data_IF_239990704544
#
_entry.id   IF_239990704544
#
_cell.length_a   1.000
_cell.length_b   1.000
_cell.length_c   1.000
_cell.angle_alpha   90.00
_cell.angle_beta   90.00
_cell.angle_gamma   90.00
#
_symmetry.space_group_name_H-M   'P 1'
#
loop_
_entity.id
_entity.type
_entity.pdbx_description
1 polymer ?
#
# COMPACT_ATOMS: atom_id res chain seq x y z
N UNK A 1 -38.57 8.64 0.14
CA UNK A 1 -38.97 9.12 -1.60
C UNK A 1 -37.69 10.18 -2.08
N UNK A 2 -37.17 11.45 -1.38
CA UNK A 2 -36.28 12.25 -1.61
C UNK A 2 -34.53 11.15 -1.60
N UNK A 3 -34.27 10.84 -0.68
CA UNK A 3 -32.66 9.77 -0.38
C UNK A 3 -32.85 8.32 -1.62
N UNK A 4 -34.02 8.09 -1.91
CA UNK A 4 -33.73 7.05 -2.98
C UNK A 4 -33.81 7.77 -4.61
N UNK A 5 -34.42 8.46 -4.53
CA UNK A 5 -34.66 9.54 -6.02
C UNK A 5 -32.64 10.14 -6.42
N UNK A 6 -32.09 10.06 -5.23
CA UNK A 6 -30.77 10.98 -5.07
C UNK A 6 -29.94 9.76 -5.57
N UNK A 7 -29.82 8.53 -4.91
CA UNK A 7 -29.54 7.19 -5.30
C UNK A 7 -29.28 7.24 -6.58
N UNK A 8 -30.97 7.03 -7.16
CA UNK A 8 -30.83 5.92 -8.39
C UNK A 8 -29.92 7.26 -9.39
N UNK A 9 -30.48 8.60 -9.37
CA UNK A 9 -29.82 9.52 -10.43
C UNK A 9 -28.05 9.29 -9.82
N UNK A 10 -27.42 8.89 -8.71
CA UNK A 10 -26.03 8.99 -8.54
C UNK A 10 -25.79 7.70 -9.42
N UNK A 11 -26.24 6.42 -9.55
CA UNK A 11 -26.25 5.64 -10.38
C UNK A 11 -26.12 5.30 -11.53
N UNK A 12 -27.78 6.05 -12.18
CA UNK A 12 -27.59 6.62 -13.61
C UNK A 12 -26.43 7.25 -14.25
N UNK A 13 -25.88 8.28 -13.43
CA UNK A 13 -24.95 9.32 -13.47
C UNK A 13 -23.46 8.69 -13.45
N UNK A 14 -23.13 7.87 -12.51
CA UNK A 14 -21.55 7.24 -12.10
C UNK A 14 -21.42 5.72 -12.46
N UNK A 15 -22.34 5.28 -12.41
CA UNK A 15 -21.89 3.93 -12.82
C UNK A 15 -22.71 3.01 -13.91
N UNK A 16 -23.28 3.67 -14.54
CA UNK A 16 -24.31 3.50 -15.85
C UNK A 16 -23.59 3.04 -16.97
N UNK A 17 -22.40 3.97 -16.96
CA UNK A 17 -21.32 3.65 -18.12
C UNK A 17 -20.41 1.90 -17.86
N UNK A 18 -19.84 1.87 -16.69
CA UNK A 18 -19.27 0.47 -16.58
C UNK A 18 -20.01 -0.66 -16.32
N UNK A 19 -21.25 -0.15 -15.95
CA UNK A 19 -22.27 -1.50 -16.01
C UNK A 19 -22.49 -1.89 -17.90
N UNK A 20 -22.85 -0.87 -18.52
CA UNK A 20 -22.89 -1.18 -20.18
C UNK A 20 -21.32 -1.41 -21.00
N UNK A 21 -20.34 -1.24 -20.04
CA UNK A 21 -19.06 -1.94 -20.45
C UNK A 21 -18.94 -3.16 -20.14
N UNK A 22 -18.96 -3.24 -18.59
CA UNK A 22 -18.86 -4.82 -18.44
C UNK A 22 -20.01 -5.49 -18.64
N UNK A 23 -21.36 -4.93 -19.17
CA UNK A 23 -22.54 -6.23 -19.89
C UNK A 23 -21.88 -6.67 -21.44
N UNK A 24 -20.98 -5.36 -22.15
CA UNK A 24 -20.84 -5.59 -23.48
C UNK A 24 -19.61 -6.45 -23.71
N UNK A 25 -18.62 -6.45 -22.66
CA UNK A 25 -17.39 -7.74 -22.57
C UNK A 25 -18.04 -8.35 -22.26
N UNK A 26 -18.96 -8.97 -21.19
CA UNK A 26 -19.66 -10.13 -20.94
C UNK A 26 -20.71 -11.17 -22.23
N UNK A 27 -21.74 -10.31 -22.90
CA UNK A 27 -22.36 -10.64 -24.33
C UNK A 27 -22.75 -10.73 -25.17
N UNK A 28 -21.18 -9.46 -25.43
CA UNK A 28 -20.49 -8.99 -26.74
C UNK A 28 -21.95 -8.60 -27.60
N UNK A 29 -22.80 -7.73 -26.58
CA UNK A 29 -23.98 -7.08 -27.59
C UNK A 29 -24.53 -5.57 -26.29
N UNK A 30 -25.08 -4.89 -27.38
CA UNK A 30 -25.60 -4.15 -26.08
C UNK A 30 -26.91 -4.17 -25.23
N UNK A 31 -26.37 -4.07 -23.99
CA UNK A 31 -27.69 -4.18 -23.03
C UNK A 31 -28.05 -2.81 -22.74
N UNK A 32 -29.43 -3.14 -21.80
CA UNK A 32 -29.86 -2.48 -21.68
C UNK A 32 -30.35 -2.29 -19.67
N UNK A 33 -30.05 -1.13 -19.28
CA UNK A 33 -29.62 -0.88 -17.99
C UNK A 33 -30.93 -0.68 -17.08
N UNK A 34 -31.79 -0.64 -16.73
CA UNK A 34 -33.09 -0.42 -15.66
C UNK A 34 -32.93 -0.30 -14.60
N UNK A 35 -32.97 0.35 -13.83
CA UNK A 35 -33.16 0.53 -12.35
C UNK A 35 -34.40 0.20 -11.72
N UNK A 36 -34.55 -1.03 -10.96
CA UNK A 36 -35.53 -1.40 -10.34
C UNK A 36 -35.39 -1.24 -8.64
N UNK A 37 -36.15 -0.05 -7.94
CA UNK A 37 -36.35 -0.51 -6.39
C UNK A 37 -37.17 -1.79 -5.71
N UNK A 38 -36.43 -2.54 -5.16
CA UNK A 38 -37.24 -4.02 -4.24
C UNK A 38 -36.87 -3.60 -3.46
N UNK A 39 -38.39 -2.54 -2.51
CA UNK A 39 -38.39 -2.47 -1.18
C UNK A 39 -38.36 -3.93 -0.24
N UNK A 40 -38.85 -4.50 -1.03
CA UNK A 40 -38.24 -6.36 0.32
C UNK A 40 -37.14 -6.72 0.30
N UNK A 41 -36.06 -5.85 -0.72
CA UNK A 41 -34.39 -6.26 0.10
C UNK A 41 -34.37 -4.98 1.13
N UNK A 42 -34.70 -3.89 1.06
CA UNK A 42 -34.75 -3.04 2.01
C UNK A 42 -34.67 -3.71 3.59
N UNK A 43 -35.68 -4.37 3.92
CA UNK A 43 -36.76 -4.85 4.93
C UNK A 43 -35.58 -6.35 5.35
N UNK A 44 -35.00 -7.23 4.56
CA UNK A 44 -34.30 -7.92 5.02
C UNK A 44 -32.98 -7.56 5.36
N UNK A 45 -32.32 -6.40 4.88
CA UNK A 45 -31.36 -5.97 5.45
C UNK A 45 -31.71 -5.26 6.49
N UNK A 46 -32.93 -4.44 7.28
CA UNK A 46 -33.04 -4.08 8.86
C UNK A 46 -33.28 -5.01 9.35
N UNK A 47 -33.57 -6.59 8.97
CA UNK A 47 -34.30 -7.29 10.35
C UNK A 47 -32.78 -7.97 11.00
N UNK A 48 -31.94 -7.86 10.41
CA UNK A 48 -30.35 -8.37 11.10
C UNK A 48 -29.95 -7.74 12.37
N UNK A 49 -30.68 -6.20 12.37
CA UNK A 49 -30.49 -5.46 13.44
C UNK A 49 -31.85 -5.30 14.52
N UNK A 50 -32.04 -6.52 15.59
CA UNK A 50 -32.62 -6.33 16.73
C UNK A 50 -32.22 -7.06 17.51
N UNK A 51 -31.83 -5.98 18.77
CA UNK A 51 -31.94 -6.64 20.32
C UNK A 51 -30.50 -6.09 21.26
N UNK A 52 -30.65 -4.66 21.16
CA UNK A 52 -30.44 -4.77 22.81
C UNK A 52 -30.40 -3.72 23.20
N UNK A 53 -31.11 -2.82 24.28
CA UNK A 53 -31.82 -1.68 24.55
C UNK A 53 -30.72 -1.65 25.86
N UNK A 54 -30.31 0.02 26.02
CA UNK A 54 -30.49 1.26 26.89
C UNK A 54 -29.71 1.76 26.62
N UNK A 55 -30.60 3.14 26.87
CA UNK A 55 -29.85 4.95 26.24
C UNK A 55 -28.41 5.26 27.01
N UNK A 56 -27.88 6.06 25.99
CA UNK A 56 -27.72 7.26 26.10
C UNK A 56 -27.73 8.65 25.15
N UNK A 57 -27.68 9.83 25.46
CA UNK A 57 -27.27 10.26 24.84
C UNK A 57 -26.53 10.61 23.56
N UNK A 58 -26.79 11.34 22.45
CA UNK A 58 -26.26 10.89 20.78
C UNK A 58 -25.34 11.84 21.28
N UNK A 59 -24.23 12.24 20.76
CA UNK A 59 -22.71 13.40 20.57
C UNK A 59 -23.36 12.98 19.25
N UNK A 60 -23.12 14.41 18.59
CA UNK A 60 -22.85 14.30 16.91
C UNK A 60 -22.03 13.48 16.00
N UNK A 61 -22.22 12.64 15.55
CA UNK A 61 -21.83 11.80 14.64
C UNK A 61 -21.01 12.57 13.45
N UNK A 62 -19.65 12.68 13.76
CA UNK A 62 -19.18 13.21 12.23
C UNK A 62 -19.29 11.94 11.31
N UNK A 63 -19.59 11.97 9.88
CA UNK A 63 -19.50 11.04 9.28
C UNK A 63 -18.22 10.26 9.01
N UNK A 64 -18.71 8.95 9.16
CA UNK A 64 -17.53 7.85 9.04
C UNK A 64 -16.46 8.01 7.87
N UNK A 65 -15.74 8.39 7.58
CA UNK A 65 -14.72 8.19 6.62
C UNK A 65 -14.77 7.08 6.00
N UNK A 66 -14.86 6.56 4.57
CA UNK A 66 -14.69 5.16 4.22
C UNK A 66 -13.56 4.45 4.69
N UNK A 67 -13.86 3.28 5.12
CA UNK A 67 -12.14 2.66 5.35
C UNK A 67 -12.05 1.92 4.10
N UNK A 68 -10.54 2.75 3.93
CA UNK A 68 -9.33 2.74 2.97
C UNK A 68 -8.63 1.01 3.03
N UNK A 69 -9.73 1.00 2.15
CA UNK A 69 -8.30 -0.60 1.79
C UNK A 69 -7.09 -0.36 2.00
N UNK A 70 -6.19 -1.04 3.07
CA UNK A 70 -4.69 -0.47 3.00
C UNK A 70 -3.99 -1.13 2.06
N UNK A 71 -4.30 -2.19 0.81
CA UNK A 71 -3.80 -2.91 -0.42
C UNK A 71 -2.36 -3.33 0.48
N UNK A 72 -2.27 -3.52 1.93
CA UNK A 72 -1.43 -4.87 2.84
C UNK A 72 -1.77 -5.79 2.18
N UNK A 73 0.00 -7.13 2.19
CA UNK A 73 0.22 -8.36 2.10
C UNK A 73 0.15 -8.87 3.75
N UNK A 74 -0.58 -9.39 4.19
CA UNK A 74 -1.04 -9.81 5.72
C UNK A 74 0.29 -10.86 5.94
N UNK A 75 0.63 -11.25 4.75
CA UNK A 75 2.10 -12.36 4.77
C UNK A 75 3.32 -11.83 5.09
N UNK A 76 3.21 -10.84 4.98
CA UNK A 76 4.58 -9.82 4.90
C UNK A 76 4.95 -9.23 6.55
N UNK A 77 5.57 -10.07 7.07
CA UNK A 77 5.55 -9.54 8.65
C UNK A 77 7.00 -9.28 9.11
N UNK A 78 7.09 -8.69 9.99
CA UNK A 78 8.68 -8.95 10.67
C UNK A 78 9.35 -10.19 11.22
N UNK A 79 8.31 -10.89 11.74
CA UNK A 79 8.58 -12.13 12.21
C UNK A 79 9.06 -13.33 10.86
N UNK A 80 8.52 -12.88 10.16
CA UNK A 80 8.75 -13.81 8.62
C UNK A 80 9.90 -13.28 7.71
N UNK A 81 10.39 -12.09 8.28
CA UNK A 81 11.77 -11.05 7.60
C UNK A 81 12.83 -11.45 8.71
N UNK A 82 13.86 -12.27 7.80
CA UNK A 82 14.81 -12.97 8.13
C UNK A 82 15.95 -11.76 8.35
N UNK A 83 16.51 -11.43 9.59
CA UNK A 83 17.59 -10.57 9.31
C UNK A 83 18.91 -10.98 9.36
N UNK A 84 19.62 -10.15 8.89
CA UNK A 84 20.84 -10.60 8.98
C UNK A 84 21.96 -9.25 8.75
N UNK A 85 23.27 -9.42 8.91
CA UNK A 85 23.81 -7.89 9.49
C UNK A 85 23.85 -6.89 7.78
N UNK A 86 23.65 -7.25 6.76
CA UNK A 86 23.10 -6.77 5.55
C UNK A 86 21.72 -5.81 5.75
N UNK A 87 20.55 -5.84 6.27
CA UNK A 87 19.89 -5.82 6.43
C UNK A 87 19.47 -5.79 7.93
N UNK A 88 20.47 -5.43 8.55
CA UNK A 88 19.48 -5.12 10.25
C UNK A 88 19.74 -3.97 10.39
N UNK A 89 20.38 -2.69 9.63
CA UNK A 89 19.89 -1.27 9.86
C UNK A 89 18.27 -0.84 9.48
N UNK A 90 18.29 -2.17 8.11
CA UNK A 90 16.90 -1.57 7.52
C UNK A 90 15.45 -2.28 8.46
N UNK A 91 15.90 -3.11 8.89
CA UNK A 91 14.84 -3.76 9.95
C UNK A 91 14.96 -2.45 11.53
N UNK A 92 15.80 -2.50 11.66
CA UNK A 92 15.17 -1.50 12.83
C UNK A 92 14.61 -0.04 13.00
N UNK A 93 15.62 0.31 11.79
CA UNK A 93 14.72 1.71 11.54
C UNK A 93 13.23 1.46 10.97
N UNK A 94 12.79 0.49 10.65
CA UNK A 94 11.66 -0.08 10.13
C UNK A 94 10.69 -0.07 11.16
N UNK A 95 11.20 -0.95 11.85
CA UNK A 95 10.72 -1.31 13.62
C UNK A 95 10.23 -0.28 14.23
N UNK A 96 11.58 1.25 14.36
CA UNK A 96 11.32 1.87 14.49
C UNK A 96 10.26 2.89 14.33
N UNK A 97 9.77 3.18 13.26
CA UNK A 97 8.55 4.17 12.37
C UNK A 97 7.70 3.21 12.52
N UNK A 98 7.65 1.66 13.14
CA UNK A 98 5.99 0.87 12.88
C UNK A 98 5.63 1.35 14.52
N UNK A 99 6.50 1.62 15.34
CA UNK A 99 6.50 1.70 16.84
C UNK A 99 6.10 3.20 17.03
N UNK A 100 6.12 4.31 15.92
CA UNK A 100 5.77 5.51 16.58
C UNK A 100 6.21 6.05 15.05
N UNK A 101 4.86 6.09 14.41
CA UNK A 101 4.87 6.78 13.00
C UNK A 101 4.94 8.19 13.00
N UNK A 102 5.40 8.96 12.54
CA UNK A 102 5.95 9.92 12.38
C UNK A 102 6.85 10.73 13.48
N UNK A 103 7.24 10.11 14.13
CA UNK A 103 7.94 11.06 15.09
C UNK A 103 9.17 10.91 14.83
N UNK A 104 10.22 9.51 14.59
CA UNK A 104 11.07 9.23 14.77
C UNK A 104 11.73 9.23 13.40
N UNK A 105 11.69 8.94 12.19
CA UNK A 105 12.01 8.86 10.60
C UNK A 105 11.09 9.03 9.51
N UNK A 106 10.76 10.54 9.43
CA UNK A 106 10.12 10.75 8.16
C UNK A 106 10.71 11.57 7.34
N UNK A 107 10.92 11.31 6.02
CA UNK A 107 10.36 10.15 5.55
C UNK A 107 11.25 9.00 5.99
N UNK A 108 10.95 7.39 5.66
CA UNK A 108 12.08 6.29 5.89
C UNK A 108 12.00 5.87 4.48
N UNK A 109 13.39 6.28 3.87
CA UNK A 109 13.83 5.79 2.63
C UNK A 109 14.54 4.63 2.89
N UNK A 110 14.30 3.54 2.25
CA UNK A 110 14.75 2.18 1.81
C UNK A 110 15.37 1.68 0.33
N UNK A 111 16.11 1.35 0.29
CA UNK A 111 16.72 1.32 -1.32
C UNK A 111 17.67 0.01 -1.02
N UNK A 112 18.06 -0.25 -2.33
CA UNK A 112 19.10 -1.76 -2.68
C UNK A 112 18.00 -2.16 -3.64
N UNK A 113 18.90 -3.44 -4.36
CA UNK A 113 18.69 -4.20 -5.68
C UNK A 113 17.32 -4.41 -5.87
N UNK A 114 16.94 -5.07 -6.84
CA UNK A 114 15.76 -5.68 -6.74
C UNK A 114 15.96 -7.59 -6.02
N UNK A 115 14.45 -7.92 -5.33
CA UNK A 115 14.71 -8.95 -4.44
C UNK A 115 14.95 -9.36 -3.40
N UNK A 116 15.67 -8.18 -2.65
CA UNK A 116 15.95 -7.51 -1.22
C UNK A 116 15.31 -7.41 -0.37
N UNK A 117 13.74 -7.88 -0.44
CA UNK A 117 13.09 -7.62 0.62
C UNK A 117 12.47 -6.54 0.78
N UNK A 118 12.90 -5.23 -0.10
CA UNK A 118 12.08 -4.22 0.43
C UNK A 118 10.84 -3.69 0.64
N UNK A 119 9.86 -4.60 -0.21
CA UNK A 119 8.30 -4.52 -0.16
C UNK A 119 8.08 -5.61 0.93
N UNK A 120 8.70 -6.48 1.05
CA UNK A 120 8.66 -6.99 2.56
C UNK A 120 8.42 -6.05 3.63
N UNK A 121 9.16 -5.25 4.14
CA UNK A 121 9.82 -4.44 4.98
C UNK A 121 8.49 -3.18 5.24
N UNK A 122 8.08 -2.93 4.04
CA UNK A 122 6.91 -1.89 3.32
C UNK A 122 5.50 -2.24 4.42
N UNK A 123 5.36 -3.48 3.38
CA UNK A 123 3.82 -3.76 4.37
C UNK A 123 4.26 -4.44 5.47
N UNK A 124 5.54 -4.61 6.40
CA UNK A 124 5.90 -5.21 7.89
C UNK A 124 5.13 -3.67 8.72
N UNK A 125 5.88 -2.78 8.14
CA UNK A 125 5.77 -2.05 8.46
C UNK A 125 4.07 -1.41 8.73
N UNK A 126 3.46 -1.56 7.93
CA UNK A 126 1.65 -1.03 7.69
C UNK A 126 1.15 -2.78 8.51
N UNK A 127 1.21 -3.71 8.09
CA UNK A 127 0.87 -4.66 9.11
C UNK A 127 1.13 -4.65 10.41
N UNK A 128 1.90 -3.94 11.04
CA UNK A 128 2.58 -3.80 12.29
C UNK A 128 1.88 -2.51 12.81
N UNK A 129 1.51 -1.76 12.34
CA UNK A 129 0.88 -0.26 12.28
C UNK A 129 -0.24 -0.57 12.58
N UNK A 130 -1.22 -1.20 11.79
CA UNK A 130 -2.46 -1.76 12.00
C UNK A 130 -3.17 -2.72 13.15
N UNK A 131 -2.01 -3.44 13.36
CA UNK A 131 -1.62 -4.68 14.31
C UNK A 131 -1.96 -3.95 15.99
N UNK A 132 -1.41 -2.38 15.80
CA UNK A 132 -0.96 -1.96 17.29
C UNK A 132 -2.02 -0.25 17.22
N UNK A 133 -2.38 -0.12 15.56
CA UNK A 133 -3.77 1.02 15.54
C UNK A 133 -5.02 0.32 14.64
N UNK A 134 -5.70 -0.21 14.72
CA UNK A 134 -6.70 -0.86 13.64
C UNK A 134 -7.17 0.49 12.91
N UNK A 135 -7.42 0.96 13.38
CA UNK A 135 -7.91 2.70 13.16
C UNK A 135 -6.99 3.70 12.36
N UNK A 136 -6.21 3.29 12.09
CA UNK A 136 -4.98 4.06 11.22
C UNK A 136 -5.17 4.12 10.22
N UNK A 137 -5.31 5.06 9.45
CA UNK A 137 -5.45 4.90 7.52
C UNK A 137 -4.30 4.84 6.62
N UNK A 138 -3.69 3.50 6.55
CA UNK A 138 -2.33 3.23 6.12
C UNK A 138 -2.96 2.98 4.68
N UNK A 139 -2.01 3.39 3.84
CA UNK A 139 -2.38 3.45 2.08
C UNK A 139 -0.61 2.83 1.76
N UNK A 140 -0.79 1.20 1.37
CA UNK A 140 0.30 1.08 0.52
C UNK A 140 0.15 1.10 -0.98
N UNK A 141 0.94 1.30 -2.10
CA UNK A 141 0.83 1.88 -3.03
C UNK A 141 2.30 1.52 -4.16
N UNK A 142 2.38 1.17 -5.17
CA UNK A 142 3.29 1.52 -5.85
C UNK A 142 2.99 2.45 -6.66
N UNK A 143 4.35 3.01 -6.93
CA UNK A 143 4.54 4.47 -7.41
C UNK A 143 3.88 4.68 -8.97
N UNK A 144 4.19 2.93 -10.23
CA UNK A 144 3.10 3.46 -10.97
C UNK A 144 1.87 3.40 -10.85
N UNK A 145 1.06 2.57 -9.60
CA UNK A 145 0.21 2.73 -9.70
C UNK A 145 -0.45 4.11 -9.06
N UNK A 146 0.26 4.81 -8.49
CA UNK A 146 -0.16 6.46 -8.12
C UNK A 146 -0.11 6.88 -9.26
N UNK A 147 0.59 7.17 -10.36
CA UNK A 147 0.71 7.53 -11.27
C UNK A 147 -0.82 6.93 -12.32
N UNK A 148 -1.39 5.61 -12.29
CA UNK A 148 -2.22 5.21 -13.06
C UNK A 148 -3.45 6.01 -12.26
N UNK A 149 -3.99 6.36 -10.95
CA UNK A 149 -4.55 6.74 -10.24
C UNK A 149 -4.55 8.41 -10.49
N UNK A 150 -3.43 9.03 -10.85
CA UNK A 150 -3.44 10.42 -10.89
C UNK A 150 -4.27 10.71 -12.30
N UNK A 151 -3.47 10.32 -13.06
CA UNK A 151 -4.36 9.89 -14.69
C UNK A 151 -5.52 9.75 -15.15
N UNK A 152 -6.12 8.70 -14.06
CA UNK A 152 -7.34 8.46 -14.03
C UNK A 152 -8.07 9.55 -13.15
N UNK A 153 -8.67 10.22 -12.51
CA UNK A 153 -8.65 11.28 -11.54
C UNK A 153 -8.82 12.79 -12.60
N UNK A 154 -7.52 12.57 -12.84
CA UNK A 154 -7.61 14.20 -13.77
C UNK A 154 -8.38 14.03 -14.93
N UNK A 155 -8.48 13.32 -15.88
CA UNK A 155 -9.35 12.82 -16.70
C UNK A 155 -10.88 12.88 -16.71
N UNK A 156 -11.57 12.36 -15.25
CA UNK A 156 -12.48 12.39 -14.94
C UNK A 156 -13.03 13.94 -13.74
N UNK A 157 -11.83 14.83 -13.81
CA UNK A 157 -12.20 16.37 -12.78
C UNK A 157 -12.31 15.77 -11.60
N UNK A 158 -11.88 14.59 -11.08
CA UNK A 158 -12.14 14.44 -9.27
C UNK A 158 -10.53 13.94 -9.17
N UNK A 159 -10.02 15.31 -8.87
CA UNK A 159 -8.79 15.73 -8.48
C UNK A 159 -8.79 15.59 -6.92
N UNK A 160 -10.35 16.43 -6.18
CA UNK A 160 -10.36 16.36 -5.08
C UNK A 160 -10.81 15.16 -4.09
N UNK A 161 -11.20 14.00 -5.00
CA UNK A 161 -11.32 12.42 -4.38
C UNK A 161 -9.74 11.94 -4.33
N UNK A 162 -9.17 12.66 -5.46
CA UNK A 162 -7.77 12.37 -4.67
C UNK A 162 -7.13 12.36 -3.78
N UNK A 163 -7.60 13.81 -3.55
CA UNK A 163 -6.38 14.74 -2.47
C UNK A 163 -6.87 14.35 -1.11
N UNK A 164 -8.16 13.73 -1.09
CA UNK A 164 -8.95 13.30 0.41
C UNK A 164 -7.99 11.99 0.26
N UNK A 165 -8.46 10.69 -0.59
CA UNK A 165 -7.97 9.33 -0.57
C UNK A 165 -6.70 9.38 0.19
N UNK A 166 -5.87 10.53 -0.03
CA UNK A 166 -4.21 10.77 0.10
C UNK A 166 -3.73 11.55 1.18
N UNK A 167 -4.53 12.48 1.31
CA UNK A 167 -4.01 13.42 2.39
C UNK A 167 -4.50 13.40 3.92
N UNK A 168 -5.49 12.50 3.59
CA UNK A 168 -5.85 12.17 5.37
C UNK A 168 -5.53 10.82 5.41
N UNK A 169 -4.43 10.23 5.15
CA UNK A 169 -3.04 8.78 5.80
C UNK A 169 -3.12 9.32 7.07
N UNK A 170 -2.74 8.35 7.87
CA UNK A 170 -1.67 8.32 8.84
C UNK A 170 -0.22 8.15 8.54
N UNK A 171 -0.39 6.81 7.33
CA UNK A 171 0.75 6.18 6.80
C UNK A 171 0.67 5.83 5.57
N UNK A 172 1.42 6.25 4.60
CA UNK A 172 1.31 6.30 2.83
C UNK A 172 2.84 5.56 2.80
N UNK A 173 3.03 4.10 2.29
CA UNK A 173 3.70 3.33 2.07
C UNK A 173 3.92 3.46 0.24
N UNK A 174 4.89 3.77 -0.27
CA UNK A 174 5.05 4.10 -1.41
C UNK A 174 6.56 2.68 -2.05
N UNK A 175 6.14 1.59 -3.06
CA UNK A 175 6.80 1.34 -3.00
C UNK A 175 7.69 1.65 -4.53
N UNK A 176 8.73 1.59 -5.21
CA UNK A 176 9.32 1.07 -6.44
C UNK A 176 9.05 2.98 -6.87
N UNK A 177 9.57 4.03 -5.68
CA UNK A 177 9.48 5.35 -6.02
C UNK A 177 10.09 5.61 -7.41
N UNK A 178 11.02 4.88 -8.27
CA UNK A 178 11.78 5.76 -9.13
C UNK A 178 11.37 5.42 -10.15
N UNK A 179 9.62 4.42 -10.40
CA UNK A 179 8.85 4.31 -11.24
C UNK A 179 8.24 5.77 -11.65
N UNK A 180 8.33 6.64 -10.47
CA UNK A 180 7.83 7.77 -10.83
C UNK A 180 8.79 9.15 -11.44
N UNK A 181 9.75 9.04 -11.06
CA UNK A 181 10.74 9.65 -12.29
C UNK A 181 10.45 9.27 -13.71
N UNK A 182 10.57 7.80 -14.26
CA UNK A 182 10.73 7.01 -15.50
C UNK A 182 9.74 7.26 -16.13
N UNK A 183 7.99 7.02 -15.93
CA UNK A 183 6.74 7.24 -16.43
C UNK A 183 5.77 8.34 -15.80
N UNK A 184 6.43 9.14 -15.21
CA UNK A 184 5.35 10.03 -14.88
C UNK A 184 5.64 12.12 -15.58
N UNK A 185 4.28 12.52 -15.80
CA UNK A 185 4.34 13.67 -16.23
C UNK A 185 4.91 14.86 -15.07
N UNK A 186 5.44 16.02 -15.11
CA UNK A 186 5.69 17.03 -14.26
C UNK A 186 4.80 17.42 -13.56
N UNK A 187 3.46 17.05 -13.83
CA UNK A 187 1.87 17.66 -13.22
C UNK A 187 2.03 16.45 -11.94
N UNK A 188 2.20 15.16 -12.61
CA UNK A 188 2.32 13.94 -11.63
C UNK A 188 3.54 14.23 -10.42
N UNK A 189 4.40 14.75 -10.92
CA UNK A 189 5.36 14.71 -9.39
C UNK A 189 5.21 16.27 -8.73
N UNK A 190 4.47 17.00 -9.25
CA UNK A 190 3.77 18.43 -8.34
C UNK A 190 2.88 17.86 -7.58
N UNK A 191 1.63 16.60 -8.09
CA UNK A 191 0.89 16.53 -7.36
C UNK A 191 1.14 15.63 -5.66
N UNK A 192 2.58 14.62 -6.08
CA UNK A 192 3.23 13.99 -5.16
C UNK A 192 3.65 14.49 -4.87
N UNK A 193 4.30 15.62 -4.92
CA UNK A 193 5.06 16.26 -4.10
C UNK A 193 4.36 17.77 -3.00
N UNK A 194 3.42 17.36 -3.61
CA UNK A 194 1.92 18.33 -2.70
C UNK A 194 1.44 17.46 -1.57
N UNK A 195 1.43 16.49 -1.71
CA UNK A 195 0.42 15.38 -0.99
C UNK A 195 1.47 14.77 -0.30
N UNK A 196 2.95 14.83 -0.64
CA UNK A 196 4.09 14.54 0.20
C UNK A 196 3.88 15.52 1.88
N UNK A 197 3.90 16.76 0.81
CA UNK A 197 4.20 17.97 1.84
C UNK A 197 3.71 17.81 3.07
N UNK A 198 2.09 17.77 2.58
CA UNK A 198 0.62 18.10 3.55
C UNK A 198 0.83 16.78 4.44
N UNK A 199 1.42 15.74 4.32
CA UNK A 199 1.45 14.56 5.07
C UNK A 199 2.96 14.49 6.28
N UNK A 200 3.89 15.05 5.78
CA UNK A 200 4.90 15.40 6.41
C UNK A 200 4.61 16.60 7.44
N UNK A 201 4.29 18.01 6.93
CA UNK A 201 3.78 18.79 7.89
C UNK A 201 2.80 18.48 8.88
N UNK A 202 2.05 17.35 8.99
CA UNK A 202 1.01 16.58 9.62
C UNK A 202 1.62 16.01 10.54
N UNK A 203 3.17 15.87 10.12
CA UNK A 203 3.25 14.35 10.96
C UNK A 203 3.29 12.97 10.76
N UNK A 204 2.58 12.75 9.70
CA UNK A 204 1.81 11.66 9.49
C UNK A 204 3.45 10.72 8.39
N UNK A 205 3.42 9.50 8.63
CA UNK A 205 4.57 8.55 8.60
C UNK A 205 4.54 8.50 7.03
N UNK A 206 5.66 8.45 6.17
CA UNK A 206 6.01 8.40 4.29
C UNK A 206 6.88 7.17 4.78
N UNK A 207 6.81 6.49 3.97
CA UNK A 207 7.80 4.86 3.80
C UNK A 207 7.86 4.89 2.48
N UNK A 208 9.43 4.87 1.85
CA UNK A 208 9.63 4.91 0.23
C UNK A 208 10.24 4.06 -0.39
N UNK A 209 9.64 2.67 -0.85
CA UNK A 209 11.36 1.93 -1.48
C UNK A 209 11.62 2.41 -2.66
N UNK A 210 13.17 1.96 -3.11
CA UNK A 210 13.57 2.33 -4.26
C UNK A 210 14.78 1.17 -4.77
N UNK A 211 14.87 0.80 -5.98
CA UNK A 211 16.19 0.02 -6.79
C UNK A 211 17.29 0.88 -6.28
N UNK A 212 17.66 1.91 -5.81
CA UNK A 212 18.65 3.32 -5.97
C UNK A 212 18.74 4.05 -4.65
N UNK A 213 19.64 4.67 -4.64
CA UNK A 213 19.89 5.78 -3.72
C UNK A 213 18.80 7.19 -4.23
N UNK A 214 18.29 7.74 -3.64
CA UNK A 214 17.63 9.13 -3.54
C UNK A 214 18.67 10.07 -5.13
N UNK A 215 20.11 10.10 -4.46
CA UNK A 215 20.94 11.20 -5.53
C UNK A 215 21.42 10.22 -6.82
N UNK A 216 20.81 9.20 -7.40
CA UNK A 216 20.42 8.32 -8.19
C UNK A 216 19.12 8.54 -8.95
N UNK A 217 18.25 9.29 -9.01
CA UNK A 217 16.96 9.17 -9.28
C UNK A 217 17.29 10.43 -10.24
N UNK A 218 17.91 10.49 -10.94
CA UNK A 218 18.47 12.03 -11.74
C UNK A 218 17.05 12.26 -12.79
N UNK A 219 16.14 11.73 -13.32
CA UNK A 219 14.81 12.04 -13.76
C UNK A 219 14.08 12.71 -12.72
N UNK A 220 14.14 12.81 -11.29
CA UNK A 220 13.56 13.17 -10.50
C UNK A 220 13.20 14.54 -10.22
N UNK A 221 11.95 15.38 -9.85
CA UNK A 221 12.52 16.88 -9.59
C UNK A 221 13.39 16.83 -8.74
N UNK A 222 14.54 17.76 -8.18
CA UNK A 222 15.48 18.09 -7.05
C UNK A 222 14.69 18.62 -5.77
N UNK A 223 13.58 19.09 -5.89
CA UNK A 223 12.94 19.29 -4.90
C UNK A 223 12.54 17.70 -3.83
N UNK A 224 12.10 16.90 -4.98
CA UNK A 224 11.71 15.81 -4.65
C UNK A 224 12.76 14.96 -3.69
N UNK A 225 13.64 14.93 -4.91
CA UNK A 225 14.99 14.02 -4.26
C UNK A 225 15.42 15.23 -2.52
N UNK A 226 15.35 16.14 -3.03
CA UNK A 226 15.99 16.86 -1.35
C UNK A 226 14.96 16.40 -0.29
N UNK A 227 13.89 16.06 -0.53
CA UNK A 227 12.44 15.58 0.83
C UNK A 227 12.74 14.20 1.19
N UNK A 228 13.09 13.22 -0.62
CA UNK A 228 13.20 11.92 0.09
C UNK A 228 14.82 11.93 1.01
N UNK A 229 15.46 12.91 1.43
CA UNK A 229 16.74 12.71 2.10
C UNK A 229 16.73 13.61 3.40
N UNK A 230 15.39 13.88 3.63
CA UNK A 230 14.98 15.02 5.00
C UNK A 230 14.98 13.83 6.64
N UNK A 231 14.64 12.49 6.60
CA UNK A 231 14.48 11.90 7.16
C UNK A 231 15.78 10.72 6.77
N UNK A 232 14.97 9.67 7.32
CA UNK A 232 16.83 8.11 7.85
C UNK A 232 16.57 7.82 6.08
N UNK A 233 17.55 7.47 5.23
CA UNK A 233 18.09 6.51 4.36
C UNK A 233 18.52 5.54 4.74
N UNK A 234 18.36 4.39 4.02
CA UNK A 234 18.68 2.92 4.81
C UNK A 234 18.33 2.03 3.49
N UNK A 235 20.06 1.26 3.13
CA UNK A 235 20.56 0.43 2.05
C UNK A 235 19.99 -0.87 2.64
N UNK A 236 19.71 -1.89 1.75
CA UNK A 236 19.51 -3.33 1.75
C UNK A 236 20.47 -3.81 0.92
N UNK A 237 21.56 -4.70 1.03
CA UNK A 237 22.66 -5.12 0.85
C UNK A 237 22.13 -6.82 0.71
N UNK A 238 22.54 -7.59 -0.74
CA UNK A 238 22.33 -8.82 -0.49
C UNK A 238 22.84 -9.89 0.49
N UNK A 239 22.53 -10.95 0.96
CA UNK A 239 22.57 -11.87 2.23
C UNK A 239 23.49 -12.22 2.05
N UNK A 240 24.43 -12.47 3.50
CA UNK A 240 25.53 -13.53 3.12
C UNK A 240 25.37 -14.89 3.08
N UNK A 241 26.00 -16.19 3.19
CA UNK A 241 25.62 -17.33 3.05
C UNK A 241 24.89 -17.86 4.20
N UNK A 242 25.10 -17.07 5.30
CA UNK A 242 24.56 -17.51 6.36
C UNK A 242 22.76 -17.41 6.50
N UNK A 243 22.42 -15.82 6.28
CA UNK A 243 21.52 -15.43 5.66
C UNK A 243 20.58 -16.12 4.63
N UNK A 244 21.45 -16.40 3.64
CA UNK A 244 20.44 -17.32 2.42
C UNK A 244 20.26 -18.73 3.04
N UNK A 245 20.79 -19.49 3.93
CA UNK A 245 20.39 -20.84 4.36
C UNK A 245 19.39 -20.31 5.64
N UNK A 246 19.14 -19.27 6.23
CA UNK A 246 18.38 -18.91 7.23
C UNK A 246 17.20 -18.74 6.30
N UNK A 247 17.15 -18.08 5.05
CA UNK A 247 16.01 -18.19 4.44
C UNK A 247 15.80 -19.02 3.98
N UNK A 248 16.13 -19.86 3.55
CA UNK A 248 15.65 -21.03 2.52
C UNK A 248 15.12 -22.33 3.68
N UNK A 249 15.81 -22.47 4.99
CA UNK A 249 15.46 -23.02 5.86
C UNK A 249 13.84 -22.49 6.48
N UNK A 250 13.81 -21.35 6.46
CA UNK A 250 12.33 -20.71 7.23
C UNK A 250 11.37 -20.95 5.76
N UNK A 251 11.49 -20.74 4.76
CA UNK A 251 10.86 -20.88 3.84
C UNK A 251 10.38 -22.52 3.59
N UNK A 252 10.85 -23.72 3.94
CA UNK A 252 10.86 -25.24 3.73
C UNK A 252 10.41 -25.18 4.98
N UNK A 253 10.20 -24.35 5.93
CA UNK A 253 8.83 -24.91 7.06
C UNK A 253 7.52 -24.60 6.35
N UNK A 254 7.35 -24.27 5.52
CA UNK A 254 6.08 -24.09 5.08
C UNK A 254 5.39 -25.52 4.07
N UNK A 255 6.16 -26.29 4.08
CA UNK A 255 5.88 -27.62 3.24
C UNK A 255 6.01 -28.56 4.16
N UNK A 256 5.48 -29.80 3.93
CA UNK A 256 5.90 -31.08 4.32
C UNK A 256 6.37 -31.99 3.42
N UNK A 257 8.01 -31.21 3.23
CA UNK A 257 9.18 -31.95 2.62
C UNK A 257 10.15 -31.59 3.35
N UNK A 258 11.01 -32.89 3.80
CA UNK A 258 12.36 -32.60 4.65
C UNK A 258 13.39 -32.66 3.54
N UNK A 259 13.73 -31.39 3.33
CA UNK A 259 15.31 -31.00 2.56
C UNK A 259 16.83 -31.30 3.54
N UNK A 260 17.54 -32.27 3.07
CA UNK A 260 18.39 -32.76 3.41
C UNK A 260 19.60 -31.24 3.42
N UNK A 261 20.05 -31.22 4.72
CA UNK A 261 20.98 -29.72 5.10
C UNK A 261 21.99 -28.96 4.10
N UNK A 262 22.89 -30.58 3.37
CA UNK A 262 23.48 -29.94 2.39
C UNK A 262 23.34 -29.87 0.96
N UNK A 263 21.15 -30.01 1.25
CA UNK A 263 20.73 -29.27 -0.17
C UNK A 263 20.51 -27.95 -0.13
N UNK A 264 20.31 -27.32 1.47
CA UNK A 264 19.95 -26.11 1.20
C UNK A 264 21.44 -25.49 1.00
N UNK A 265 22.15 -25.87 1.72
CA UNK A 265 23.79 -25.33 1.81
C UNK A 265 23.88 -25.28 0.64
N UNK A 266 24.04 -26.19 -0.38
CA UNK A 266 24.44 -26.38 -1.57
C UNK A 266 23.34 -25.09 -2.75
N UNK A 267 22.27 -24.96 -2.66
CA UNK A 267 21.15 -23.41 -2.77
C UNK A 267 21.13 -22.25 -2.60
N UNK A 268 21.84 -21.99 -1.32
CA UNK A 268 22.34 -21.00 -0.71
C UNK A 268 23.51 -20.57 -1.37
N UNK A 269 24.74 -21.32 -2.12
CA UNK A 269 25.52 -21.44 -2.47
C UNK A 269 25.99 -20.81 -4.06
N UNK A 270 24.76 -21.22 -4.66
CA UNK A 270 24.47 -21.17 -6.16
C UNK A 270 23.47 -19.91 -6.32
N UNK A 271 22.99 -19.31 -5.19
CA UNK A 271 21.95 -17.91 -5.34
C UNK A 271 22.38 -17.02 -4.48
N UNK A 272 23.56 -16.20 -4.94
CA UNK A 272 23.92 -14.98 -4.08
C UNK A 272 23.32 -13.50 -4.43
N UNK A 273 22.86 -13.20 -5.37
CA UNK A 273 22.59 -12.05 -6.07
C UNK A 273 21.33 -11.34 -5.17
N UNK A 274 20.34 -12.37 -5.02
CA UNK A 274 18.97 -11.63 -4.42
C UNK A 274 17.72 -12.85 -3.47
N UNK A 275 17.46 -12.49 -3.10
CA UNK A 275 16.16 -13.45 -2.45
C UNK A 275 15.42 -13.88 -3.03
N UNK A 276 15.19 -13.04 -4.25
CA UNK A 276 13.52 -14.18 -5.24
C UNK A 276 14.27 -14.59 -5.78
N UNK A 277 15.28 -14.78 -6.34
CA UNK A 277 16.05 -16.03 -6.86
C UNK A 277 16.52 -17.55 -6.30
N UNK A 278 16.93 -16.77 -5.01
CA UNK A 278 16.59 -17.74 -4.20
C UNK A 278 15.68 -18.62 -3.53
N UNK A 279 14.23 -17.93 -3.64
CA UNK A 279 13.03 -18.76 -3.33
C UNK A 279 12.49 -19.52 -4.04
N UNK A 280 12.55 -18.51 -5.48
CA UNK A 280 12.37 -19.16 -6.57
C UNK A 280 13.28 -20.83 -7.24
N UNK A 281 13.99 -21.01 -6.55
CA UNK A 281 15.06 -22.39 -6.85
C UNK A 281 14.32 -23.44 -5.86
#
# INVERSE_FOLDING_TARGET
ILLEEVKKLFWEKNMQSFILMAGFEAYNSEIKVEYVFDEALLNEANSTVTNNDFGNKKEPQTPALPTLDSDLNSKYTFDNFIQGDENRWSVAASLAVADSPGATYNPLFIYGGPGLGKTHLLNAIGNKVLHDNPQARIKYITAENFINEFVVHIRLDKMDELKLKYRHLDVLLIDDIQSLAKKSTQATQEEFFNTFNVLHNNNKQIVLTSDRNPDQLNEMEERLVTRFKWGLTVNITPPDFETRVAILTNKIMDYDYHFPPETIEYLAGQFDSNVRDLEGA
#
